data_IF_351672019797
#
_entry.id   IF_351672019797
#
_cell.length_a   1.000
_cell.length_b   1.000
_cell.length_c   1.000
_cell.angle_alpha   90.00
_cell.angle_beta   90.00
_cell.angle_gamma   90.00
#
_symmetry.space_group_name_H-M   'P 1'
#
loop_
_entity.id
_entity.type
_entity.pdbx_description
1 polymer ?
#
# COMPACT_ATOMS: atom_id res chain seq x y z
N UNK A 1 -42.70 -6.04 30.27
CA UNK A 1 -41.13 -6.71 30.49
C UNK A 1 -40.67 -7.62 29.36
N UNK A 2 -41.52 -8.53 28.78
CA UNK A 2 -40.95 -9.48 27.64
C UNK A 2 -40.15 -7.84 26.50
N UNK A 3 -40.41 -7.46 26.02
CA UNK A 3 -40.01 -6.15 25.17
C UNK A 3 -39.08 -5.24 25.30
N UNK A 4 -38.44 -5.07 26.34
CA UNK A 4 -37.59 -3.97 27.35
C UNK A 4 -36.24 -4.65 27.11
N UNK A 5 -36.92 -6.31 27.49
CA UNK A 5 -34.96 -7.11 27.10
C UNK A 5 -34.92 -7.56 25.90
N UNK A 6 -35.34 -7.29 24.56
CA UNK A 6 -34.64 -7.57 23.48
C UNK A 6 -34.34 -6.28 22.66
N UNK A 7 -34.73 -5.02 23.75
CA UNK A 7 -34.14 -3.93 23.24
C UNK A 7 -32.76 -3.92 23.83
N UNK A 8 -32.34 -4.00 25.15
CA UNK A 8 -30.90 -4.33 26.02
C UNK A 8 -29.95 -5.13 25.13
N UNK A 9 -30.51 -6.40 24.38
CA UNK A 9 -29.43 -7.20 24.22
C UNK A 9 -29.05 -6.60 22.35
N UNK A 10 -29.77 -5.38 22.06
CA UNK A 10 -29.42 -4.79 20.57
C UNK A 10 -27.94 -3.46 21.09
N UNK A 11 -28.49 -3.30 22.43
CA UNK A 11 -27.59 -2.51 22.72
C UNK A 11 -25.75 -2.83 22.92
N UNK A 12 -25.24 -4.15 23.00
CA UNK A 12 -24.51 -4.79 23.45
C UNK A 12 -23.46 -5.40 22.42
N UNK A 13 -24.21 -5.54 20.93
CA UNK A 13 -23.38 -6.03 20.12
C UNK A 13 -21.56 -4.86 20.24
N UNK A 14 -20.66 -5.19 20.16
CA UNK A 14 -19.07 -5.21 20.04
C UNK A 14 -19.09 -4.62 18.99
N UNK A 15 -19.23 -2.98 18.81
CA UNK A 15 -18.89 -2.14 17.16
C UNK A 15 -17.08 -2.72 17.15
N UNK A 16 -16.74 -3.80 16.67
CA UNK A 16 -15.60 -3.84 16.23
C UNK A 16 -15.68 -2.83 15.47
N UNK A 17 -14.69 -1.94 16.11
CA UNK A 17 -14.11 -0.95 15.30
C UNK A 17 -12.11 -1.94 14.53
N UNK A 18 -13.06 -2.24 13.46
CA UNK A 18 -11.88 -2.97 12.57
C UNK A 18 -10.76 -1.87 12.61
N UNK A 19 -9.84 -1.80 12.69
CA UNK A 19 -8.32 -0.66 12.40
C UNK A 19 -8.41 -0.84 10.77
N UNK A 20 -8.55 0.67 10.78
CA UNK A 20 -8.46 0.36 9.36
C UNK A 20 -6.72 -0.23 8.35
N UNK A 21 -6.57 -1.55 7.89
CA UNK A 21 -5.12 -1.88 7.53
C UNK A 21 -4.18 -0.65 6.65
N UNK A 22 -3.63 -0.62 6.70
CA UNK A 22 -2.69 0.56 6.15
C UNK A 22 -3.45 0.29 4.51
N UNK A 23 -3.85 1.34 4.06
CA UNK A 23 -4.49 1.57 2.76
C UNK A 23 -3.24 1.41 1.50
N UNK A 24 -3.93 -0.05 1.30
CA UNK A 24 -3.08 -0.46 0.00
C UNK A 24 -3.43 0.16 -2.31
N UNK A 25 -2.85 0.94 -1.91
CA UNK A 25 -2.75 1.66 -3.24
C UNK A 25 -3.40 0.40 -4.42
N UNK A 26 -4.17 0.77 -5.11
CA UNK A 26 -4.56 0.25 -6.50
C UNK A 26 -3.57 0.08 -7.26
N UNK A 27 -2.37 0.85 -7.75
CA UNK A 27 -1.12 0.76 -7.99
C UNK A 27 -0.34 0.00 -8.11
N UNK A 28 -0.35 -0.84 -6.68
CA UNK A 28 0.83 -1.83 -6.04
C UNK A 28 1.48 -2.44 -7.18
N UNK A 29 0.75 -3.03 -8.43
CA UNK A 29 0.88 -3.88 -9.47
C UNK A 29 2.31 -2.66 -10.65
N UNK A 30 2.09 -1.67 -10.65
CA UNK A 30 3.12 -0.50 -11.10
C UNK A 30 3.99 -0.57 -10.22
N UNK A 31 4.04 -0.41 -8.98
CA UNK A 31 4.83 -0.10 -7.71
C UNK A 31 4.65 -0.96 -6.50
N UNK A 32 5.41 -2.42 -7.16
CA UNK A 32 5.64 -3.52 -5.51
C UNK A 32 6.06 -3.17 -4.81
N UNK A 33 7.33 -1.91 -4.79
CA UNK A 33 7.74 -1.48 -3.73
C UNK A 33 7.32 -0.79 -2.10
N UNK A 34 5.79 -0.60 -2.62
CA UNK A 34 4.86 -0.21 -1.64
C UNK A 34 4.58 -1.21 -0.77
N UNK A 35 4.33 -2.10 -1.24
CA UNK A 35 3.94 -3.01 -0.06
C UNK A 35 4.98 -4.09 0.06
N UNK A 36 5.95 -4.44 -0.70
CA UNK A 36 7.51 -5.50 -0.50
C UNK A 36 8.76 -4.48 -0.75
N UNK A 37 9.50 -4.80 0.93
CA UNK A 37 10.90 -4.02 0.36
C UNK A 37 12.22 -4.68 -0.64
N UNK A 38 11.30 -6.24 -0.61
CA UNK A 38 12.72 -6.94 -1.24
C UNK A 38 12.52 -6.41 -3.16
N UNK A 39 11.35 -5.51 -3.44
CA UNK A 39 11.54 -5.06 -5.07
C UNK A 39 12.41 -3.77 -5.07
N UNK A 40 12.84 -3.46 -4.13
CA UNK A 40 14.26 -2.16 -4.14
C UNK A 40 15.17 -2.67 -5.50
N UNK A 41 15.29 -1.80 -6.32
CA UNK A 41 15.96 -2.16 -7.27
C UNK A 41 15.71 -3.11 -8.22
N UNK A 42 14.74 -3.54 -8.06
CA UNK A 42 14.14 -4.72 -9.64
C UNK A 42 13.82 -4.25 -10.67
N UNK A 43 14.13 -2.72 -10.88
CA UNK A 43 13.55 -1.94 -12.21
C UNK A 43 14.87 -2.09 -13.05
N UNK A 44 15.47 -2.26 -12.79
CA UNK A 44 16.99 -2.24 -13.59
C UNK A 44 17.57 -0.75 -13.64
N UNK A 45 17.20 0.14 -13.35
CA UNK A 45 17.71 1.64 -13.07
C UNK A 45 17.10 2.15 -11.81
N UNK A 46 17.46 3.73 -12.00
CA UNK A 46 17.27 4.80 -11.14
C UNK A 46 15.56 4.88 -11.21
N UNK A 47 14.78 4.67 -10.40
CA UNK A 47 13.18 5.23 -10.22
C UNK A 47 13.14 5.86 -9.73
N UNK A 48 12.10 6.84 -9.82
CA UNK A 48 11.66 8.24 -9.17
C UNK A 48 10.28 7.87 -9.36
N UNK A 49 9.26 7.25 -8.08
CA UNK A 49 7.84 7.52 -8.10
C UNK A 49 7.30 8.48 -7.59
N UNK A 50 5.92 9.66 -8.01
CA UNK A 50 4.84 10.31 -7.15
C UNK A 50 3.97 10.03 -7.29
N UNK A 51 2.91 9.50 -6.12
CA UNK A 51 1.71 9.19 -6.01
C UNK A 51 0.87 10.37 -5.09
N UNK A 52 -0.09 10.61 -5.68
CA UNK A 52 -1.75 10.85 -4.91
C UNK A 52 -2.52 10.49 -4.96
N UNK A 53 -3.33 10.13 -4.04
CA UNK A 53 -4.42 9.51 -3.72
C UNK A 53 -5.42 9.73 -2.69
N UNK A 54 -6.49 10.48 -3.36
CA UNK A 54 -7.78 10.54 -2.39
C UNK A 54 -8.84 9.62 -2.45
N UNK A 55 -9.33 8.98 -1.07
CA UNK A 55 -10.20 8.21 -1.02
C UNK A 55 -11.02 8.99 -0.54
N UNK A 56 -12.38 7.98 -1.41
CA UNK A 56 -13.95 8.47 -1.09
C UNK A 56 -14.40 10.04 -1.48
N UNK A 57 -14.07 10.62 -2.33
CA UNK A 57 -14.35 12.08 -2.93
C UNK A 57 -15.70 12.40 -2.37
N UNK A 58 -15.80 13.25 -1.41
CA UNK A 58 -17.38 14.08 -1.32
C UNK A 58 -17.18 13.71 0.44
N UNK A 59 -16.69 12.69 0.51
CA UNK A 59 -16.99 12.41 2.09
C UNK A 59 -15.56 13.47 2.72
N UNK A 60 -16.16 14.41 4.07
CA UNK A 60 -14.98 15.30 4.96
C UNK A 60 -14.33 13.97 5.55
N UNK A 61 -12.93 14.74 5.66
CA UNK A 61 -12.22 14.00 6.76
C UNK A 61 -11.64 13.08 5.90
N UNK A 62 -12.28 12.04 4.62
CA UNK A 62 -11.69 11.07 3.99
C UNK A 62 -9.76 10.82 3.55
N UNK A 63 -9.69 9.99 3.53
CA UNK A 63 -7.86 9.65 3.85
C UNK A 63 -7.76 10.56 2.37
N UNK A 64 -6.71 11.16 2.62
CA UNK A 64 -5.79 11.55 1.45
C UNK A 64 -4.20 10.96 1.79
N UNK A 65 -3.74 10.39 0.62
CA UNK A 65 -1.97 10.21 0.85
C UNK A 65 -1.11 10.52 -0.25
N UNK A 66 -0.08 10.89 0.21
CA UNK A 66 0.84 11.73 -1.07
C UNK A 66 2.23 10.86 -0.75
N UNK A 67 2.93 9.77 -1.60
CA UNK A 67 3.79 9.15 -1.47
C UNK A 67 4.78 9.91 -2.88
N UNK A 68 6.64 9.88 -2.19
CA UNK A 68 7.51 9.96 -3.03
C UNK A 68 8.41 8.49 -2.70
N UNK A 69 8.72 7.99 -3.60
CA UNK A 69 9.30 7.01 -3.83
C UNK A 69 10.83 6.80 -4.63
N UNK A 70 11.43 6.16 -4.38
CA UNK A 70 12.99 6.01 -5.19
C UNK A 70 13.60 4.76 -4.63
N UNK A 71 13.82 4.16 -5.82
CA UNK A 71 14.90 2.90 -5.79
C UNK A 71 15.50 3.17 -6.83
N UNK A 72 16.45 1.96 -6.93
CA UNK A 72 17.79 1.71 -7.75
C UNK A 72 18.28 0.48 -7.67
N UNK A 73 19.00 -0.36 -8.08
CA UNK A 73 20.15 -1.41 -8.45
C UNK A 73 21.38 -0.25 -7.71
N UNK A 74 21.83 -1.22 -6.77
CA UNK A 74 23.64 -1.02 -6.48
C UNK A 74 24.21 -2.24 -6.73
N UNK A 75 25.65 -1.84 -7.46
CA UNK A 75 26.80 -3.09 -7.06
C UNK A 75 26.21 -4.08 -7.84
N UNK A 76 26.44 -3.85 -8.90
CA UNK A 76 26.29 -4.97 -10.40
C UNK A 76 25.11 -5.61 -10.34
N UNK A 77 23.89 -4.62 -9.68
CA UNK A 77 22.60 -5.02 -9.68
C UNK A 77 22.22 -6.51 -8.51
N UNK A 78 23.09 -6.70 -7.84
CA UNK A 78 22.49 -7.48 -6.34
C UNK A 78 22.13 -6.89 -5.51
N UNK A 79 22.33 -5.76 -5.26
CA UNK A 79 21.85 -5.51 -4.54
C UNK A 79 20.98 -4.12 -4.80
N UNK A 80 19.74 -3.81 -4.17
CA UNK A 80 18.93 -3.11 -4.23
C UNK A 80 18.42 -1.81 -3.16
N UNK A 81 18.17 -0.43 -3.30
CA UNK A 81 18.16 0.61 -2.38
C UNK A 81 17.02 1.04 -2.61
N UNK A 82 16.55 1.58 -1.72
CA UNK A 82 15.20 2.39 -1.86
C UNK A 82 14.60 3.06 -1.11
N UNK A 83 13.87 4.40 -0.82
CA UNK A 83 13.47 5.28 -0.17
C UNK A 83 12.16 5.33 -0.28
N UNK A 84 10.87 5.38 0.67
CA UNK A 84 9.57 5.82 0.30
C UNK A 84 9.21 6.75 1.77
N UNK A 85 8.94 7.55 1.09
CA UNK A 85 8.06 8.75 2.25
C UNK A 85 6.70 8.83 1.54
N UNK A 86 6.10 8.50 2.71
CA UNK A 86 4.41 8.71 2.49
C UNK A 86 3.67 9.91 3.61
N UNK A 87 2.90 10.49 3.30
CA UNK A 87 2.40 11.52 4.36
C UNK A 87 1.02 11.41 3.89
N UNK A 88 0.12 10.78 4.74
CA UNK A 88 -1.29 10.50 5.04
C UNK A 88 -2.14 11.36 5.70
N UNK A 89 -3.24 11.81 5.45
CA UNK A 89 -4.25 12.63 6.52
C UNK A 89 -5.25 11.68 6.37
N UNK A 90 -5.81 11.69 7.48
CA UNK A 90 -7.44 10.84 7.95
C UNK A 90 -7.68 12.09 9.04
N UNK A 91 -9.12 12.66 9.01
CA UNK A 91 -9.67 13.75 9.25
C UNK A 91 -8.90 14.44 9.72
N UNK A 92 -8.57 14.35 11.14
CA UNK A 92 -7.19 15.51 11.82
C UNK A 92 -6.00 14.91 12.18
N UNK A 93 -5.66 13.62 11.59
CA UNK A 93 -4.53 12.97 11.96
C UNK A 93 -3.96 12.95 10.71
N UNK A 94 -2.49 13.42 10.85
CA UNK A 94 -1.50 13.73 9.80
C UNK A 94 -0.42 12.05 10.40
N UNK A 95 -0.09 11.93 9.49
CA UNK A 95 1.16 11.19 9.42
C UNK A 95 2.38 11.08 8.65
N UNK A 96 3.25 10.64 9.14
CA UNK A 96 4.59 10.78 7.92
C UNK A 96 5.59 9.17 7.61
N UNK A 97 5.55 9.01 6.92
CA UNK A 97 6.61 7.59 7.44
C UNK A 97 7.79 7.93 6.33
N UNK A 98 8.83 7.53 6.94
CA UNK A 98 9.96 7.24 6.37
C UNK A 98 10.70 6.42 6.28
N UNK A 99 10.68 5.40 4.89
CA UNK A 99 11.60 4.50 4.70
C UNK A 99 12.44 4.30 3.92
N UNK A 100 13.29 2.78 4.46
CA UNK A 100 15.05 3.29 3.77
C UNK A 100 14.67 1.60 3.46
N UNK A 101 14.15 1.02 2.14
CA UNK A 101 14.93 -0.36 1.81
C UNK A 101 15.78 -0.66 1.02
N UNK A 102 16.14 -1.99 1.87
CA UNK A 102 17.60 -2.71 1.33
C UNK A 102 16.96 -4.27 0.78
N UNK A 103 17.49 -4.67 -0.75
CA UNK A 103 17.08 -6.14 -1.00
C UNK A 103 18.76 -6.62 -1.68
N UNK A 104 18.63 -7.79 -1.61
CA UNK A 104 19.82 -8.84 -1.61
C UNK A 104 18.98 -9.45 -2.88
N UNK A 105 19.98 -9.46 -4.12
CA UNK A 105 19.15 -10.75 -5.65
C UNK A 105 19.81 -12.15 -5.30
N UNK A 106 19.31 -12.98 -5.45
CA UNK A 106 20.12 -14.26 -5.59
C UNK A 106 19.65 -15.01 -6.41
N UNK A 107 21.01 -15.33 -7.31
CA UNK A 107 20.15 -16.28 -8.35
C UNK A 107 20.01 -17.61 -8.46
N UNK A 108 18.59 -18.64 -8.58
CA UNK A 108 18.15 -19.96 -8.54
C UNK A 108 18.04 -20.19 -9.52
N UNK A 109 19.19 -21.31 -9.84
CA UNK A 109 19.24 -21.97 -11.53
C UNK A 109 19.93 -21.11 -11.94
N UNK A 110 19.19 -21.55 -13.63
CA UNK A 110 19.81 -20.52 -14.48
C UNK A 110 18.65 -19.01 -15.23
N UNK A 111 17.67 -19.18 -14.38
CA UNK A 111 16.39 -18.27 -15.05
C UNK A 111 15.84 -16.98 -13.77
N UNK A 112 15.66 -18.18 -12.73
CA UNK A 112 15.37 -17.45 -11.14
C UNK A 112 16.23 -16.86 -10.73
N UNK A 113 15.42 -15.59 -10.03
CA UNK A 113 15.77 -14.48 -9.08
C UNK A 113 15.09 -14.71 -7.90
N UNK A 114 15.75 -14.69 -6.97
CA UNK A 114 14.85 -14.32 -5.45
C UNK A 114 15.70 -13.39 -4.95
N UNK A 115 14.78 -12.35 -4.33
CA UNK A 115 15.37 -11.28 -3.27
C UNK A 115 14.55 -11.07 -2.32
N UNK A 116 15.53 -10.92 -1.20
CA UNK A 116 15.48 -10.62 -0.11
C UNK A 116 15.40 -9.32 0.64
N UNK A 117 14.34 -8.87 0.98
CA UNK A 117 14.50 -7.32 1.62
C UNK A 117 14.23 -7.22 2.67
N UNK A 118 14.85 -5.97 3.38
CA UNK A 118 14.26 -5.72 4.86
C UNK A 118 13.91 -4.00 3.99
N UNK A 119 13.51 -3.47 5.55
CA UNK A 119 13.05 -1.84 5.31
C UNK A 119 13.02 -1.75 6.68
N UNK A 120 13.73 -0.14 6.92
CA UNK A 120 14.06 -0.01 7.78
C UNK A 120 13.73 1.81 8.01
N UNK A 121 12.54 2.40 8.94
CA UNK A 121 12.60 3.95 9.00
C UNK A 121 11.28 4.16 10.12
N UNK A 122 11.10 5.25 10.12
CA UNK A 122 10.75 6.40 11.13
C UNK A 122 8.94 6.52 10.67
N UNK A 123 8.28 6.51 11.62
CA UNK A 123 6.54 6.82 11.50
C UNK A 123 6.29 8.35 12.41
N UNK A 124 6.00 9.69 11.70
CA UNK A 124 5.97 10.53 12.38
C UNK A 124 3.90 10.52 12.48
N UNK A 125 3.28 10.73 13.64
CA UNK A 125 2.02 10.94 13.67
C UNK A 125 1.50 12.03 14.89
N UNK A 126 0.82 12.61 14.49
CA UNK A 126 -0.14 13.56 15.27
C UNK A 126 -2.08 13.97 15.05
N UNK A 127 -2.01 14.07 15.84
CA UNK A 127 -3.69 14.69 16.04
C UNK A 127 -3.97 15.63 16.40
N UNK A 128 -4.64 16.69 15.68
CA UNK A 128 -5.17 18.27 15.67
C UNK A 128 -6.67 18.34 16.37
N UNK A 129 -6.87 17.46 17.64
CA UNK A 129 -8.29 17.79 18.12
C UNK A 129 -9.02 18.17 18.24
N UNK A 130 -8.14 19.55 18.72
CA UNK A 130 -8.82 21.07 19.14
C UNK A 130 -9.43 21.09 17.62
N UNK A 131 -9.78 20.41 16.27
CA UNK A 131 -10.01 20.77 15.42
C UNK A 131 -11.37 19.94 15.33
N UNK A 132 -11.79 18.98 16.08
CA UNK A 132 -12.97 17.92 16.48
C UNK A 132 -14.27 18.97 16.91
N UNK A 133 -15.14 18.84 16.25
CA UNK A 133 -16.50 19.15 16.57
C UNK A 133 -16.75 18.06 17.61
N UNK A 134 -16.85 18.06 18.95
CA UNK A 134 -17.43 17.41 20.13
C UNK A 134 -18.80 18.07 20.61
N UNK A 135 -19.32 16.87 20.83
CA UNK A 135 -20.72 16.80 21.85
C UNK A 135 -20.79 17.69 23.37
N UNK A 136 -19.34 17.68 24.19
CA UNK A 136 -19.53 18.19 24.89
C UNK A 136 -18.03 19.40 24.30
N UNK A 137 -18.08 20.77 24.39
CA UNK A 137 -16.86 21.38 24.37
C UNK A 137 -15.95 21.49 25.74
N UNK A 138 -16.37 21.00 26.76
CA UNK A 138 -15.74 20.76 27.93
C UNK A 138 -14.98 19.67 28.43
N UNK A 139 -14.96 18.55 27.66
CA UNK A 139 -13.59 17.48 27.65
C UNK A 139 -12.38 17.77 27.48
N UNK A 140 -12.04 17.50 28.14
CA UNK A 140 -10.56 17.99 28.60
C UNK A 140 -9.54 17.59 27.43
N UNK A 141 -9.95 16.09 27.20
CA UNK A 141 -9.32 15.18 26.16
C UNK A 141 -8.93 15.80 24.48
N UNK A 142 -10.28 16.80 24.45
CA UNK A 142 -10.22 17.38 23.14
C UNK A 142 -9.22 18.59 23.15
N UNK A 143 -9.35 19.00 24.09
CA UNK A 143 -8.64 20.81 23.98
C UNK A 143 -7.48 20.82 23.50
N UNK A 144 -7.04 20.05 23.71
CA UNK A 144 -4.89 19.99 23.70
C UNK A 144 -4.90 18.67 22.67
N UNK A 145 -4.11 19.28 21.40
CA UNK A 145 -3.65 18.58 20.17
C UNK A 145 -2.34 17.43 20.94
N UNK A 146 -2.40 16.60 20.44
CA UNK A 146 -1.48 15.29 20.31
C UNK A 146 -0.09 16.03 20.44
N UNK A 147 1.03 15.86 20.55
CA UNK A 147 2.16 15.66 20.32
C UNK A 147 2.50 15.05 19.22
N UNK A 148 4.14 15.58 18.61
CA UNK A 148 4.42 14.60 17.10
C UNK A 148 4.85 13.13 18.03
N UNK A 149 4.90 12.50 17.48
CA UNK A 149 4.94 11.17 18.34
C UNK A 149 5.96 10.35 16.92
N UNK A 150 7.33 10.18 17.39
CA UNK A 150 8.12 9.18 16.26
C UNK A 150 7.99 7.97 16.97
N UNK A 151 7.47 7.48 15.65
CA UNK A 151 7.81 5.37 16.41
C UNK A 151 9.11 5.19 14.83
N UNK A 152 9.72 4.02 15.70
CA UNK A 152 10.61 3.18 14.17
C UNK A 152 9.69 2.16 13.42
N UNK A 153 10.04 2.00 12.50
CA UNK A 153 9.05 1.19 11.47
C UNK A 153 9.70 0.05 10.76
N UNK A 154 9.55 -1.38 11.01
CA UNK A 154 10.64 -1.97 10.06
C UNK A 154 9.66 -2.96 9.24
N UNK A 155 10.42 -3.49 8.10
CA UNK A 155 9.51 -4.52 6.94
C UNK A 155 10.43 -5.63 6.70
N UNK A 156 10.10 -6.29 6.37
CA UNK A 156 10.53 -7.37 5.59
C UNK A 156 9.79 -7.86 4.19
N UNK A 157 10.57 -8.59 3.45
CA UNK A 157 10.00 -8.93 2.27
C UNK A 157 10.79 -10.26 1.64
N UNK A 158 10.43 -10.57 0.79
CA UNK A 158 10.99 -11.72 0.02
C UNK A 158 9.95 -11.82 -1.12
N UNK A 159 10.49 -11.97 -2.90
CA UNK A 159 10.63 -11.66 -3.81
C UNK A 159 11.08 -12.94 -4.93
N UNK A 160 10.48 -13.55 -5.33
CA UNK A 160 10.52 -15.02 -6.46
C UNK A 160 10.14 -13.97 -7.59
N UNK A 161 10.98 -14.43 -8.91
CA UNK A 161 10.73 -14.48 -10.14
C UNK A 161 11.17 -14.82 -10.97
N UNK A 162 11.05 -15.13 -12.51
CA UNK A 162 11.34 -15.52 -13.38
C UNK A 162 11.07 -14.54 -14.72
N UNK A 163 10.74 -15.28 -16.04
CA UNK A 163 11.14 -14.31 -16.88
C UNK A 163 9.45 -13.66 -17.04
N UNK A 164 8.27 -14.58 -16.42
CA UNK A 164 7.01 -14.39 -16.91
C UNK A 164 5.95 -14.53 -15.69
N UNK A 165 6.87 -14.82 -14.68
CA UNK A 165 5.81 -15.14 -13.19
C UNK A 165 6.45 -14.86 -12.36
N UNK A 166 5.87 -14.12 -11.23
CA UNK A 166 6.61 -14.06 -10.06
C UNK A 166 5.31 -14.21 -8.62
N UNK A 167 6.36 -14.07 -7.73
CA UNK A 167 5.52 -14.74 -6.26
C UNK A 167 6.34 -13.67 -5.40
N UNK A 168 5.39 -12.91 -4.45
CA UNK A 168 6.23 -12.19 -3.43
C UNK A 168 5.52 -12.36 -2.32
N UNK A 169 6.36 -12.01 -1.35
CA UNK A 169 5.43 -12.62 0.61
C UNK A 169 6.41 -11.29 0.96
N UNK A 170 5.61 -10.49 1.76
CA UNK A 170 6.02 -9.09 2.91
C UNK A 170 5.46 -8.88 3.95
N UNK A 171 6.06 -8.21 5.12
CA UNK A 171 5.29 -8.09 6.19
C UNK A 171 5.57 -6.95 6.09
N UNK A 172 4.83 -5.75 5.48
CA UNK A 172 5.22 -4.42 5.47
C UNK A 172 5.35 -3.72 7.08
N UNK A 173 4.51 -3.75 7.82
CA UNK A 173 5.08 -3.58 9.64
C UNK A 173 5.03 -4.45 10.21
N UNK A 174 6.55 -4.95 11.01
CA UNK A 174 6.96 -5.67 12.13
C UNK A 174 6.83 -5.01 13.42
N UNK A 175 6.24 -3.83 13.80
CA UNK A 175 5.91 -3.54 14.63
C UNK A 175 4.24 -2.41 15.02
N UNK A 176 3.79 -3.05 16.32
CA UNK A 176 2.96 -2.65 16.07
C UNK A 176 2.80 -1.60 17.28
N UNK A 177 2.05 0.00 16.94
CA UNK A 177 1.95 0.72 18.35
C UNK A 177 0.79 0.54 18.88
N UNK A 178 0.60 1.42 20.12
CA UNK A 178 -0.88 1.60 20.90
C UNK A 178 -0.90 3.19 21.64
N UNK A 179 -1.16 3.67 21.02
CA UNK A 179 -1.44 5.01 22.39
C UNK A 179 -2.00 5.13 23.34
N UNK A 180 -1.45 4.84 24.37
CA UNK A 180 -1.54 5.33 25.60
C UNK A 180 -2.02 6.64 26.23
N UNK A 181 -3.32 6.91 26.37
CA UNK A 181 -4.20 8.15 26.54
C UNK A 181 -3.56 8.55 28.21
N UNK A 182 -4.00 7.97 28.53
CA UNK A 182 -3.31 8.19 30.21
C UNK A 182 -1.84 8.83 30.42
N UNK A 183 -0.99 7.88 29.60
CA UNK A 183 0.20 8.36 29.78
C UNK A 183 0.56 8.83 28.58
N UNK A 184 -0.26 9.44 27.80
CA UNK A 184 -0.11 10.32 26.57
C UNK A 184 1.48 9.94 26.09
N UNK A 185 1.15 8.36 25.45
CA UNK A 185 2.60 8.24 25.03
C UNK A 185 2.29 6.65 23.91
N UNK A 186 3.34 6.50 23.16
CA UNK A 186 2.99 5.30 22.27
C UNK A 186 3.86 4.40 22.84
N UNK A 187 3.64 3.37 23.22
CA UNK A 187 3.98 1.59 23.55
C UNK A 187 3.78 0.88 22.05
N UNK A 188 5.49 0.26 21.98
CA UNK A 188 5.85 -0.21 20.82
C UNK A 188 5.11 -1.63 21.05
N UNK A 189 5.11 -2.64 20.20
CA UNK A 189 5.04 -3.82 20.39
C UNK A 189 5.18 -5.10 19.78
N UNK A 190 5.61 -6.07 19.71
CA UNK A 190 6.37 -6.88 18.91
C UNK A 190 5.02 -8.33 19.16
N UNK A 191 4.02 -8.37 18.75
CA UNK A 191 3.13 -9.30 18.35
C UNK A 191 2.55 -9.71 17.01
N UNK A 192 3.43 -10.72 16.60
CA UNK A 192 2.73 -11.38 15.47
C UNK A 192 1.32 -11.45 15.24
N UNK A 193 0.72 -11.67 16.16
CA UNK A 193 -0.95 -11.78 15.88
C UNK A 193 -1.45 -10.30 15.41
N UNK A 194 -0.57 -9.28 15.28
CA UNK A 194 -0.95 -7.72 14.64
C UNK A 194 -0.42 -7.32 13.61
N UNK A 195 0.49 -8.47 13.12
CA UNK A 195 0.86 -8.79 11.69
C UNK A 195 0.09 -8.69 10.60
N UNK A 196 0.35 -8.06 9.40
CA UNK A 196 -0.12 -7.82 8.03
C UNK A 196 0.59 -8.21 7.34
N UNK A 197 0.23 -9.70 7.12
CA UNK A 197 1.15 -10.48 5.58
C UNK A 197 0.58 -10.34 4.24
N UNK A 198 1.06 -10.33 3.55
CA UNK A 198 0.97 -9.79 2.16
C UNK A 198 1.37 -10.93 1.48
N UNK A 199 0.71 -11.83 0.60
CA UNK A 199 0.95 -12.57 -0.70
C UNK A 199 0.52 -11.78 -2.19
N UNK A 200 1.82 -11.77 -2.90
CA UNK A 200 1.20 -10.95 -4.25
C UNK A 200 1.82 -12.20 -5.11
N UNK A 201 1.12 -12.30 -6.35
CA UNK A 201 1.33 -13.13 -7.39
C UNK A 201 0.79 -13.22 -8.61
N UNK A 202 1.73 -13.10 -9.81
CA UNK A 202 1.08 -12.59 -11.38
C UNK A 202 2.04 -13.42 -12.05
N UNK A 203 1.20 -13.43 -13.35
CA UNK A 203 1.83 -14.27 -14.51
C UNK A 203 1.38 -13.42 -15.63
N UNK A 204 2.73 -13.56 -16.54
CA UNK A 204 2.50 -12.50 -17.95
C UNK A 204 2.60 -13.44 -19.04
N UNK A 205 0.97 -13.47 -20.28
CA UNK A 205 1.42 -14.43 -20.87
C UNK A 205 0.89 -13.45 -22.17
N UNK A 206 1.75 -13.57 -23.25
CA UNK A 206 2.36 -13.23 -24.04
C UNK A 206 0.70 -13.32 -25.13
N UNK A 207 -0.30 -12.37 -25.30
CA UNK A 207 -0.84 -12.94 -26.52
C UNK A 207 -1.04 -12.91 -27.90
N UNK A 208 0.33 -12.00 -28.18
CA UNK A 208 0.85 -11.80 -29.74
C UNK A 208 2.10 -10.51 -29.64
N UNK A 209 2.31 -10.12 -30.83
CA UNK A 209 3.58 -9.36 -30.69
C UNK A 209 3.82 -8.36 -29.74
N UNK A 210 2.72 -8.06 -29.54
CA UNK A 210 2.35 -6.16 -28.85
C UNK A 210 1.22 -6.04 -28.00
N UNK A 211 0.58 -7.22 -27.98
CA UNK A 211 -0.22 -7.83 -26.24
C UNK A 211 0.21 -8.44 -25.56
N UNK A 212 0.55 -7.82 -23.92
CA UNK A 212 0.33 -9.10 -23.15
C UNK A 212 -1.07 -8.94 -22.21
N UNK A 213 -1.20 -10.24 -21.24
CA UNK A 213 -2.58 -10.18 -20.50
C UNK A 213 -1.28 -10.78 -19.33
N UNK A 214 -1.70 -9.53 -18.11
CA UNK A 214 -1.30 -10.34 -16.78
C UNK A 214 -2.25 -10.07 -16.04
N UNK A 215 -2.90 -11.40 -15.41
CA UNK A 215 -3.74 -11.77 -13.98
C UNK A 215 -2.75 -11.95 -13.15
N UNK A 216 -3.23 -11.42 -12.04
CA UNK A 216 -2.50 -10.98 -10.55
C UNK A 216 -3.14 -11.30 -9.45
N UNK A 217 -2.95 -11.53 -8.19
CA UNK A 217 -3.85 -11.88 -7.31
C UNK A 217 -2.95 -10.88 -6.11
N UNK A 218 -3.58 -10.47 -5.45
CA UNK A 218 -2.60 -9.28 -4.08
C UNK A 218 -3.71 -10.46 -2.77
N UNK A 219 -3.10 -11.22 -1.82
CA UNK A 219 -3.87 -12.00 -0.60
C UNK A 219 -3.48 -11.07 0.71
N UNK A 220 -4.15 -10.40 1.77
CA UNK A 220 -3.97 -10.00 2.49
C UNK A 220 -4.36 -10.65 4.16
N UNK A 221 -3.70 -10.83 5.07
CA UNK A 221 -3.73 -11.72 6.08
C UNK A 221 -3.35 -10.77 7.40
N UNK A 222 -4.41 -10.84 7.95
CA UNK A 222 -3.85 -9.98 9.83
C UNK A 222 -4.65 -11.09 10.44
N UNK A 223 -4.46 -11.77 11.49
CA UNK A 223 -4.81 -12.61 12.73
C UNK A 223 -6.06 -12.06 13.42
N UNK A 224 -7.43 -12.60 13.57
CA UNK A 224 -8.19 -12.14 13.70
C UNK A 224 -9.15 -11.34 12.74
N UNK A 225 -8.84 -10.68 11.54
CA UNK A 225 -9.78 -9.82 10.72
C UNK A 225 -10.20 -10.80 9.35
N UNK A 226 -11.14 -10.51 8.73
CA UNK A 226 -10.94 -11.10 7.25
C UNK A 226 -9.77 -11.03 6.73
N UNK A 227 -9.67 -12.50 5.81
CA UNK A 227 -8.84 -12.35 4.61
C UNK A 227 -9.70 -11.46 3.82
N UNK A 228 -8.12 -10.84 3.02
CA UNK A 228 -8.64 -9.90 1.70
C UNK A 228 -7.73 -9.74 0.33
N UNK A 229 -8.62 -9.98 -0.36
CA UNK A 229 -8.14 -10.70 -1.71
C UNK A 229 -8.26 -9.31 -3.01
N UNK A 230 -7.64 -9.03 -3.53
CA UNK A 230 -7.89 -8.60 -5.02
C UNK A 230 -7.01 -9.61 -6.02
N UNK A 231 -8.12 -9.24 -6.65
CA UNK A 231 -8.14 -10.55 -8.43
C UNK A 231 -7.76 -9.23 -9.31
N UNK A 232 -6.54 -9.39 -10.00
CA UNK A 232 -6.22 -8.15 -11.20
C UNK A 232 -6.48 -9.01 -12.49
N UNK A 233 -7.02 -7.95 -13.33
CA UNK A 233 -7.11 -8.39 -15.04
C UNK A 233 -6.21 -7.45 -15.70
N UNK A 234 -4.94 -7.43 -16.22
CA UNK A 234 -4.65 -6.11 -16.52
C UNK A 234 -3.74 -6.33 -17.95
N UNK A 235 -4.05 -5.54 -19.60
CA UNK A 235 -3.34 -5.62 -20.64
C UNK A 235 -2.04 -4.59 -20.54
N UNK A 236 -1.02 -5.01 -21.21
CA UNK A 236 -0.03 -4.10 -21.84
C UNK A 236 -0.14 -4.35 -23.26
N UNK A 237 -0.18 -3.07 -23.97
CA UNK A 237 -0.58 -2.83 -25.45
C UNK A 237 0.57 -2.17 -25.88
N UNK A 238 0.83 -2.42 -26.98
CA UNK A 238 2.10 -1.30 -27.70
C UNK A 238 3.40 -1.48 -26.47
N UNK A 239 3.67 -1.85 -25.60
CA UNK A 239 4.55 -1.52 -24.60
C UNK A 239 4.25 -0.15 -24.60
N UNK A 240 3.30 0.10 -24.52
CA UNK A 240 3.06 2.07 -24.14
C UNK A 240 2.01 2.21 -23.32
N UNK A 241 0.91 1.40 -23.00
CA UNK A 241 -0.19 1.38 -22.21
C UNK A 241 -0.53 0.20 -21.53
N UNK A 242 -0.78 0.59 -20.06
CA UNK A 242 -1.95 -0.66 -19.44
C UNK A 242 -2.46 -0.17 -18.90
N UNK A 243 -3.49 -1.48 -19.63
CA UNK A 243 -5.11 -1.10 -19.17
C UNK A 243 -5.91 -1.77 -18.01
N UNK A 244 -6.31 -2.23 -17.32
CA UNK A 244 -6.97 -3.42 -16.86
C UNK A 244 -7.68 -3.03 -15.48
N UNK A 245 -8.56 -3.58 -14.55
CA UNK A 245 -9.45 -3.46 -13.78
C UNK A 245 -8.93 -4.79 -12.60
N UNK A 246 -9.64 -4.57 -11.46
CA UNK A 246 -9.54 -5.02 -10.00
C UNK A 246 -10.51 -5.18 -9.53
N UNK A 247 -11.13 -6.08 -8.88
CA UNK A 247 -12.26 -6.89 -7.61
C UNK A 247 -11.40 -7.02 -6.30
N UNK A 248 -11.43 -6.21 -5.57
CA UNK A 248 -11.23 -6.17 -3.89
C UNK A 248 -12.15 -6.87 -2.97
N UNK A 249 -12.14 -8.26 -2.41
CA UNK A 249 -13.08 -8.61 -1.69
C UNK A 249 -14.17 -8.20 -0.45
N UNK A 250 -13.28 -6.66 -0.19
CA UNK A 250 -14.00 -5.93 0.74
C UNK A 250 -15.08 -4.60 -0.37
N UNK A 251 -15.58 -5.69 -1.24
CA UNK A 251 -16.43 -4.96 -2.08
C UNK A 251 -16.30 -3.86 -2.73
N UNK A 252 -14.77 -3.66 -3.63
CA UNK A 252 -14.53 -2.75 -4.35
C UNK A 252 -14.13 -3.25 -5.99
N UNK A 253 -14.21 -1.90 -7.00
CA UNK A 253 -14.10 -2.64 -7.97
C UNK A 253 -12.75 -1.13 -7.88
N UNK A 254 -12.29 -1.63 -9.75
CA UNK A 254 -10.90 -0.59 -9.90
C UNK A 254 -10.55 -0.68 -11.34
N UNK A 255 -10.44 0.58 -11.97
CA UNK A 255 -10.13 0.70 -12.86
C UNK A 255 -8.53 1.42 -12.85
N UNK A 256 -7.64 0.79 -13.69
CA UNK A 256 -6.18 0.97 -13.73
C UNK A 256 -6.42 1.31 -15.52
N UNK A 257 -5.69 2.62 -15.61
CA UNK A 257 -4.75 3.12 -16.65
C UNK A 257 -2.94 3.82 -16.70
N UNK A 258 -2.35 3.12 -16.89
CA UNK A 258 -0.63 3.51 -17.23
C UNK A 258 -0.33 4.09 -18.75
N UNK A 259 0.07 5.12 -19.13
CA UNK A 259 0.34 5.71 -20.24
C UNK A 259 2.05 6.01 -20.28
N UNK A 260 2.72 5.19 -20.97
CA UNK A 260 4.54 5.67 -21.30
C UNK A 260 4.68 6.86 -22.46
N UNK A 261 4.50 7.72 -21.63
CA UNK A 261 4.83 9.54 -22.52
C UNK A 261 6.05 9.11 -23.66
N UNK A 262 7.09 8.68 -22.73
CA UNK A 262 8.17 8.33 -23.38
C UNK A 262 9.42 6.62 -22.87
N UNK A 263 10.39 6.48 -23.46
CA UNK A 263 10.75 5.17 -22.64
C UNK A 263 10.89 5.45 -21.05
N UNK A 264 11.23 7.12 -20.63
CA UNK A 264 11.58 7.45 -19.21
C UNK A 264 10.41 7.94 -18.36
N UNK A 265 9.07 8.29 -18.88
CA UNK A 265 8.03 8.88 -18.15
C UNK A 265 6.95 8.44 -18.41
N UNK A 266 6.72 8.26 -17.43
CA UNK A 266 5.25 7.25 -17.48
C UNK A 266 4.03 7.65 -16.40
N UNK A 267 2.65 7.64 -16.91
CA UNK A 267 1.94 8.26 -16.18
C UNK A 267 0.50 7.36 -15.74
N UNK A 268 -0.07 7.27 -14.86
CA UNK A 268 -0.92 6.40 -14.31
C UNK A 268 -1.78 7.28 -13.76
N UNK A 269 -3.12 6.30 -13.33
CA UNK A 269 -4.28 6.91 -12.77
C UNK A 269 -4.81 5.79 -12.91
N UNK A 270 -5.63 5.42 -11.44
CA UNK A 270 -6.83 5.08 -11.23
C UNK A 270 -7.60 5.30 -10.42
N UNK A 271 -8.96 4.48 -10.84
CA UNK A 271 -10.35 4.69 -10.30
C UNK A 271 -10.92 3.32 -9.23
N UNK A 272 -11.01 4.03 -8.05
CA UNK A 272 -11.72 2.40 -7.43
C UNK A 272 -13.52 3.44 -6.61
N UNK A 273 -14.10 2.51 -6.86
CA UNK A 273 -15.39 2.54 -6.40
C UNK A 273 -16.01 1.35 -5.63
N UNK A 274 -16.69 1.75 -4.55
CA UNK A 274 -16.87 1.36 -3.57
C UNK A 274 -18.60 0.74 -3.62
N UNK A 275 -18.60 -0.97 -3.60
CA UNK A 275 -19.65 -1.70 -4.05
C UNK A 275 -20.62 -1.50 -2.16
N UNK A 276 -20.05 -1.05 -1.39
CA UNK A 276 -20.38 -1.17 -0.11
C UNK A 276 -21.49 -0.23 0.25
N UNK A 277 -21.77 0.07 1.38
CA UNK A 277 -22.46 1.32 2.06
C UNK A 277 -21.93 2.73 1.47
N UNK A 278 -20.41 2.33 1.60
CA UNK A 278 -19.81 3.69 1.40
C UNK A 278 -20.24 4.27 0.20
N UNK A 279 -20.22 3.85 -0.77
CA UNK A 279 -19.90 4.02 -2.09
C UNK A 279 -21.66 4.77 -2.66
N UNK A 280 -22.88 5.10 -1.52
CA UNK A 280 -23.67 5.68 -1.61
C UNK A 280 -23.35 7.00 -1.02
N UNK A 281 -22.25 7.28 -0.74
CA UNK A 281 -22.20 8.63 0.16
C UNK A 281 -20.51 9.18 -0.57
N UNK A 282 -19.95 8.55 -1.19
CA UNK A 282 -18.41 8.71 -1.70
C UNK A 282 -18.86 9.11 -3.76
N UNK A 283 -18.03 9.22 -3.90
CA UNK A 283 -18.06 9.90 -5.55
C UNK A 283 -16.56 8.86 -6.01
N UNK A 284 -16.14 7.44 -4.88
CA UNK A 284 -14.97 7.06 -5.35
C UNK A 284 -13.58 7.40 -5.11
N UNK A 285 -12.98 7.16 -5.41
CA UNK A 285 -11.70 7.17 -5.02
C UNK A 285 -10.66 7.08 -5.92
N UNK A 286 -9.48 8.40 -6.01
CA UNK A 286 -8.86 8.59 -7.65
C UNK A 286 -7.35 8.33 -6.71
N UNK A 287 -6.27 7.88 -8.02
CA UNK A 287 -5.24 7.80 -7.67
C UNK A 287 -4.17 8.45 -8.93
N UNK A 288 -3.66 9.29 -8.78
CA UNK A 288 -2.09 9.40 -9.78
C UNK A 288 -0.89 9.17 -9.67
N UNK A 289 -0.57 8.81 -10.89
CA UNK A 289 1.21 8.22 -10.53
C UNK A 289 1.90 8.91 -11.66
N UNK A 290 2.96 9.26 -10.98
CA UNK A 290 3.82 9.50 -12.19
C UNK A 290 5.39 9.45 -11.68
N UNK A 291 5.78 8.57 -12.69
CA UNK A 291 7.14 8.13 -12.87
C UNK A 291 8.66 8.44 -13.90
N UNK A 292 9.37 8.82 -13.57
CA UNK A 292 10.25 8.46 -13.98
C UNK A 292 11.89 7.95 -13.99
N UNK A 293 12.32 7.13 -15.17
CA UNK A 293 13.29 5.92 -14.91
C UNK A 293 13.99 6.61 -15.59
N UNK A 294 15.81 6.82 -14.72
CA UNK A 294 16.57 7.29 -15.82
C UNK A 294 17.42 6.50 -16.80
N UNK A 295 17.90 6.60 -17.60
CA UNK A 295 18.49 6.11 -18.86
C UNK A 295 19.73 5.39 -18.27
N UNK A 296 20.31 5.17 -16.68
CA UNK A 296 21.35 4.21 -16.19
C UNK A 296 20.49 2.55 -15.89
N UNK A 297 20.68 1.64 -17.34
CA UNK A 297 20.30 0.56 -17.19
C UNK A 297 21.12 -0.52 -16.90
N UNK A 298 20.85 -1.24 -15.60
CA UNK A 298 21.40 -2.75 -15.08
C UNK A 298 20.64 -3.94 -16.02
N UNK A 299 21.32 -4.84 -16.40
CA UNK A 299 20.24 -5.65 -17.16
C UNK A 299 19.57 -6.31 -16.10
N UNK A 300 18.20 -6.81 -15.97
CA UNK A 300 17.33 -6.93 -14.84
C UNK A 300 16.12 -7.85 -15.73
N UNK A 301 15.90 -9.12 -15.32
CA UNK A 301 14.84 -9.50 -15.61
C UNK A 301 13.77 -9.84 -14.81
N UNK A 302 12.99 -9.15 -15.18
CA UNK A 302 11.67 -9.03 -14.17
C UNK A 302 10.37 -8.62 -14.96
N UNK A 303 9.14 -9.82 -14.80
CA UNK A 303 7.82 -9.28 -15.69
C UNK A 303 7.07 -7.97 -15.34
N UNK A 304 7.41 -7.28 -14.25
CA UNK A 304 7.14 -6.37 -14.08
C UNK A 304 7.66 -5.29 -14.47
N UNK A 305 8.63 -5.04 -15.60
CA UNK A 305 9.29 -4.05 -16.45
C UNK A 305 8.77 -3.72 -17.59
N UNK A 306 8.54 -2.98 -18.02
CA UNK A 306 7.67 -2.62 -19.19
C UNK A 306 8.20 -1.38 -19.96
#
# INVERSE_FOLDING_TARGET
MKKIVKSLIFLLMPLSLAGQLSPVTNQYILNPLTINPSYAGNRGGLSVAAFYRKQWTGITGAPQTISLEVDAPVLSSKLGLGLTIVNDKIGVTKSTQFMTDYSYKINIGDEGHLSLGLGAGLMTTNTAWSELVVLDPGDEYYLIDSKVFVVPDFSFGTYYYVKNYFVGFSIPKLLGYKFDFDKNKYSLHVQPENYYYVLNTGYMVSLGTRTKFFPSTLITYSPGEKLLYDINAHFSLFDRMWIGASYRSNRSVSALLQFAVNRQFKIAYSYDYDLGELGSYSNGSHEVMLRYEFSYRVDVINPLIF
#
